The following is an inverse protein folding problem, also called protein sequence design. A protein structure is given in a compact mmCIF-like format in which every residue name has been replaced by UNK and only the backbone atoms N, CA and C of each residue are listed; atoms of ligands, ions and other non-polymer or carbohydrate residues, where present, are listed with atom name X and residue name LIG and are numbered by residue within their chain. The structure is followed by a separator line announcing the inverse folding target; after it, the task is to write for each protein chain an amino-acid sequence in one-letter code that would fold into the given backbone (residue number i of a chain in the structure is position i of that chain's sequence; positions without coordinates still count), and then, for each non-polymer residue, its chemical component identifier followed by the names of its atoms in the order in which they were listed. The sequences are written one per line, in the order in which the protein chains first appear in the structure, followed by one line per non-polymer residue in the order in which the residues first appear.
data_IF_694520123927
#
_entry.id   IF_694520123927
#
_cell.length_a   1.000
_cell.length_b   1.000
_cell.length_c   1.000
_cell.angle_alpha   90.00
_cell.angle_beta   90.00
_cell.angle_gamma   90.00
#
_symmetry.space_group_name_H-M   'P 1'
#
loop_
_entity.id
_entity.type
_entity.pdbx_description
1 polymer ?
#
# COMPACT_ATOMS: atom_id res chain seq x y z
N UNK A 1 10.52 19.40 -38.88
CA UNK A 1 11.78 18.76 -38.36
C UNK A 1 11.43 19.08 -36.86
N UNK A 2 10.89 18.20 -36.14
CA UNK A 2 10.60 17.97 -34.44
C UNK A 2 12.02 18.02 -33.91
N UNK A 3 12.51 19.20 -33.15
CA UNK A 3 13.34 18.82 -32.33
C UNK A 3 13.36 17.92 -31.00
N UNK A 4 14.03 17.39 -30.07
CA UNK A 4 13.17 16.17 -29.40
C UNK A 4 13.88 17.25 -27.98
N UNK A 5 12.93 17.48 -27.41
CA UNK A 5 12.82 18.45 -26.60
C UNK A 5 13.50 17.57 -25.13
N UNK A 6 15.24 17.92 -24.87
CA UNK A 6 15.84 17.27 -23.71
C UNK A 6 15.50 18.31 -22.57
N UNK A 7 14.98 17.93 -21.92
CA UNK A 7 14.56 18.82 -20.54
C UNK A 7 15.93 18.23 -19.56
N UNK A 8 16.50 19.53 -19.52
CA UNK A 8 17.87 19.33 -18.57
C UNK A 8 17.05 19.02 -16.87
N UNK A 9 17.66 18.25 -16.23
CA UNK A 9 17.84 18.24 -15.14
C UNK A 9 18.06 18.83 -14.19
N UNK A 10 17.22 19.05 -13.52
CA UNK A 10 17.73 20.33 -12.63
C UNK A 10 18.26 19.49 -11.22
N UNK A 11 19.67 19.15 -11.49
CA UNK A 11 20.30 18.70 -9.89
C UNK A 11 20.40 19.93 -9.49
N UNK A 12 19.25 20.02 -8.09
CA UNK A 12 19.27 21.01 -7.37
C UNK A 12 19.80 19.73 -5.85
N UNK A 13 20.35 20.80 -4.91
CA UNK A 13 21.42 20.60 -3.72
C UNK A 13 20.74 19.28 -3.07
N UNK A 14 21.73 18.19 -2.96
CA UNK A 14 20.90 16.95 -2.15
C UNK A 14 20.76 17.23 -0.87
N UNK A 15 19.17 16.92 -0.40
CA UNK A 15 19.01 16.46 1.04
C UNK A 15 19.27 15.20 1.83
N UNK A 16 19.18 15.28 2.61
CA UNK A 16 19.86 14.13 3.34
C UNK A 16 18.42 13.28 3.22
N UNK A 17 17.56 13.01 2.15
CA UNK A 17 16.36 12.01 2.19
C UNK A 17 16.45 11.33 0.97
N UNK A 18 16.16 10.12 0.48
CA UNK A 18 16.18 9.27 -0.18
C UNK A 18 16.02 9.91 -1.66
N UNK A 19 17.03 10.14 -2.87
CA UNK A 19 16.09 10.41 -4.08
C UNK A 19 14.83 10.45 -4.95
N UNK A 20 13.78 11.01 -5.19
CA UNK A 20 12.74 10.82 -5.83
C UNK A 20 13.17 10.72 -7.36
N UNK A 21 13.12 9.63 -8.03
CA UNK A 21 13.45 9.18 -9.18
C UNK A 21 11.80 9.56 -9.97
N UNK A 22 10.99 9.83 -10.28
CA UNK A 22 9.82 10.55 -10.67
C UNK A 22 9.16 11.78 -10.17
N UNK A 23 8.93 12.89 -11.09
CA UNK A 23 8.37 13.78 -11.23
C UNK A 23 7.41 13.98 -10.46
N UNK A 24 6.12 13.17 -10.50
CA UNK A 24 5.12 13.04 -9.82
C UNK A 24 4.96 11.97 -8.89
N UNK A 25 5.45 12.19 -7.82
CA UNK A 25 5.63 11.33 -6.61
C UNK A 25 4.14 10.80 -6.10
N UNK A 26 3.50 11.23 -5.98
CA UNK A 26 2.27 10.79 -5.37
C UNK A 26 1.65 9.67 -6.15
N UNK A 27 1.25 9.36 -7.53
CA UNK A 27 0.73 8.54 -8.43
C UNK A 27 1.69 7.09 -8.46
N UNK A 28 2.71 7.18 -8.60
CA UNK A 28 4.21 6.14 -8.26
C UNK A 28 4.45 5.38 -7.38
N UNK A 29 4.32 6.35 -6.01
CA UNK A 29 4.12 5.80 -4.68
C UNK A 29 2.60 4.83 -4.29
N UNK A 30 1.86 5.41 -4.63
CA UNK A 30 0.56 5.18 -4.70
C UNK A 30 0.74 3.33 -5.87
N UNK A 31 1.16 3.05 -7.21
CA UNK A 31 1.43 2.43 -7.30
C UNK A 31 2.22 0.92 -6.77
N UNK A 32 3.29 2.14 -6.51
CA UNK A 32 4.58 0.83 -6.00
C UNK A 32 3.30 0.17 -4.62
N UNK A 33 2.77 1.05 -4.11
CA UNK A 33 2.37 0.12 -2.53
C UNK A 33 0.93 -0.56 -3.05
N UNK A 34 0.19 -0.28 -4.08
CA UNK A 34 -0.47 -1.25 -4.72
C UNK A 34 0.22 -2.85 -5.29
N UNK A 35 1.25 -2.38 -5.86
CA UNK A 35 1.43 -3.92 -6.29
C UNK A 35 2.49 -4.63 -4.81
N UNK A 36 2.98 -4.08 -3.76
CA UNK A 36 3.24 -4.30 -2.92
C UNK A 36 2.35 -5.49 -1.99
N UNK A 37 1.17 -4.32 -1.74
CA UNK A 37 -0.14 -5.07 -1.09
C UNK A 37 -0.33 -6.37 -1.94
N UNK A 38 -0.77 -6.21 -3.13
CA UNK A 38 -0.91 -7.46 -4.13
C UNK A 38 0.26 -8.94 -3.62
N UNK A 39 1.37 -8.21 -4.04
CA UNK A 39 2.36 -9.25 -3.52
C UNK A 39 2.02 -10.25 -2.14
N UNK A 40 1.59 -9.32 -1.46
CA UNK A 40 1.51 -9.32 -0.05
C UNK A 40 0.37 -10.63 0.28
N UNK A 41 -0.66 -9.74 -0.82
CA UNK A 41 -1.90 -10.74 -0.47
C UNK A 41 -1.58 -12.48 -1.37
N UNK A 42 -0.64 -12.21 -2.44
CA UNK A 42 -0.84 -13.50 -2.87
C UNK A 42 0.06 -14.26 -1.75
N UNK A 43 0.69 -13.92 -1.13
CA UNK A 43 1.33 -14.78 -0.06
C UNK A 43 1.00 -15.39 0.83
N UNK A 44 0.02 -14.44 1.08
CA UNK A 44 -0.98 -14.58 2.67
C UNK A 44 -1.40 -16.05 1.48
N UNK A 45 -2.26 -15.82 0.30
CA UNK A 45 -3.27 -17.20 0.36
C UNK A 45 -2.67 -18.02 -0.17
N UNK A 46 -1.24 -17.97 -0.82
CA UNK A 46 -0.37 -18.86 -1.20
C UNK A 46 0.04 -19.82 0.55
N UNK A 47 0.31 -19.15 1.30
CA UNK A 47 0.51 -19.80 2.70
C UNK A 47 -0.85 -20.48 3.23
N UNK A 48 -2.00 -19.58 3.10
CA UNK A 48 -3.51 -20.25 3.76
C UNK A 48 -4.03 -21.72 2.85
N UNK A 49 -3.80 -21.82 1.54
CA UNK A 49 -3.66 -23.20 0.59
C UNK A 49 -2.86 -23.93 0.88
N UNK A 50 -1.82 -23.79 1.69
CA UNK A 50 -0.51 -24.84 2.37
C UNK A 50 -1.20 -25.36 3.43
N UNK A 51 -1.67 -24.57 3.94
CA UNK A 51 -2.48 -24.58 5.65
C UNK A 51 -3.30 -25.41 5.73
N UNK A 52 -4.27 -24.98 4.59
CA UNK A 52 -5.58 -26.07 4.28
C UNK A 52 -5.07 -27.09 4.18
N UNK A 53 -4.01 -27.74 3.14
CA UNK A 53 -3.90 -28.96 2.20
C UNK A 53 -2.91 -29.66 3.35
N UNK A 54 -1.81 -29.01 4.52
CA UNK A 54 -1.45 -29.75 5.70
C UNK A 54 -2.42 -30.36 6.40
N UNK A 55 -3.37 -29.38 6.60
CA UNK A 55 -4.63 -29.69 7.75
C UNK A 55 -5.62 -30.71 7.23
N UNK A 56 -5.70 -31.10 5.95
CA UNK A 56 -6.60 -31.93 5.21
C UNK A 56 -5.74 -33.36 5.25
N UNK A 57 -4.32 -33.08 5.17
CA UNK A 57 -3.26 -34.27 4.69
C UNK A 57 -3.30 -35.02 6.35
N UNK A 58 -3.12 -34.12 7.20
CA UNK A 58 -2.95 -34.94 8.80
C UNK A 58 -4.98 -34.84 9.11
N UNK A 59 -5.75 -35.36 8.45
CA UNK A 59 -7.34 -34.99 8.79
C UNK A 59 -8.10 -34.24 9.66
N UNK A 60 -7.29 -33.20 9.71
CA UNK A 60 -7.79 -32.89 10.94
C UNK A 60 -9.16 -31.85 10.44
N UNK A 61 -9.29 -31.08 9.17
CA UNK A 61 -10.33 -30.33 8.15
C UNK A 61 -10.69 -31.45 7.14
N UNK A 62 -11.41 -31.72 6.37
CA UNK A 62 -12.19 -32.02 5.45
C UNK A 62 -11.41 -31.11 4.24
N UNK A 63 -11.24 -31.65 3.05
CA UNK A 63 -10.95 -30.67 2.13
C UNK A 63 -12.36 -30.06 1.57
N UNK A 64 -12.39 -28.72 1.25
CA UNK A 64 -13.33 -28.23 1.11
C UNK A 64 -14.15 -27.40 2.20
N UNK A 65 -13.49 -27.85 3.54
CA UNK A 65 -14.17 -27.27 4.55
C UNK A 65 -14.10 -26.21 5.09
N UNK A 66 -13.18 -24.81 3.83
CA UNK A 66 -13.55 -23.50 4.32
C UNK A 66 -14.57 -23.19 3.39
N UNK A 67 -14.89 -23.32 1.92
CA UNK A 67 -15.39 -22.96 1.09
C UNK A 67 -17.07 -23.31 1.85
N UNK A 68 -16.98 -24.43 2.20
CA UNK A 68 -18.40 -24.89 2.89
C UNK A 68 -18.82 -24.46 4.51
N UNK A 69 -17.77 -23.65 4.49
CA UNK A 69 -17.66 -22.90 6.21
C UNK A 69 -19.30 -22.39 6.11
N UNK A 70 -20.14 -22.34 6.91
CA UNK A 70 -21.06 -21.35 7.30
C UNK A 70 -20.56 -20.89 8.69
N UNK A 71 -20.18 -19.33 9.16
CA UNK A 71 -20.74 -18.67 9.93
C UNK A 71 -22.15 -19.01 10.38
N UNK A 72 -22.11 -19.05 12.10
CA UNK A 72 -23.47 -18.94 12.77
C UNK A 72 -23.32 -17.09 12.75
N UNK A 73 -24.95 -16.84 13.22
CA UNK A 73 -25.30 -15.37 12.56
C UNK A 73 -24.05 -14.40 14.06
N UNK A 74 -23.89 -15.02 15.61
CA UNK A 74 -23.70 -14.23 15.93
C UNK A 74 -21.91 -13.92 15.76
N UNK A 75 -21.30 -15.05 15.25
CA UNK A 75 -20.02 -15.03 14.76
C UNK A 75 -19.86 -14.51 13.49
N UNK A 76 -20.65 -14.17 12.57
CA UNK A 76 -20.70 -13.34 11.45
C UNK A 76 -20.50 -12.34 11.62
N UNK A 77 -21.61 -11.40 12.54
CA UNK A 77 -21.71 -9.82 13.22
C UNK A 77 -20.70 -9.51 13.77
N UNK A 78 -19.74 -10.66 14.40
CA UNK A 78 -18.61 -9.75 14.87
C UNK A 78 -17.49 -9.88 13.98
N UNK A 79 -17.15 -10.82 12.81
CA UNK A 79 -16.83 -10.58 11.58
C UNK A 79 -16.78 -9.62 11.16
N UNK A 80 -18.03 -9.25 10.57
CA UNK A 80 -18.82 -7.77 10.30
C UNK A 80 -17.99 -6.41 11.14
N UNK A 81 -18.79 -6.48 12.32
CA UNK A 81 -17.82 -5.31 13.42
C UNK A 81 -16.45 -5.34 13.44
N UNK A 82 -15.44 -6.87 13.33
CA UNK A 82 -13.91 -6.35 13.16
C UNK A 82 -13.66 -5.74 12.00
N UNK A 83 -14.67 -6.11 10.46
CA UNK A 83 -13.94 -5.98 9.06
C UNK A 83 -14.10 -4.12 9.07
N UNK A 84 -15.41 -3.90 9.23
CA UNK A 84 -15.93 -2.32 10.09
C UNK A 84 -14.69 -1.44 10.85
N UNK A 85 -14.48 -2.14 11.63
CA UNK A 85 -13.04 -1.29 12.68
C UNK A 85 -11.92 -1.14 12.01
N UNK A 86 -11.58 -2.62 11.03
CA UNK A 86 -10.33 -2.14 10.55
C UNK A 86 -10.19 -1.37 9.50
N UNK A 87 -11.09 -1.82 8.59
CA UNK A 87 -12.19 -0.25 7.47
C UNK A 87 -11.72 0.99 8.10
N UNK A 88 -12.41 1.21 8.78
CA UNK A 88 -11.99 2.46 9.37
C UNK A 88 -10.92 2.81 9.87
N UNK A 89 -9.99 2.36 10.88
CA UNK A 89 -8.87 2.84 10.97
C UNK A 89 -7.99 2.92 9.77
N UNK A 90 -7.64 2.33 8.77
CA UNK A 90 -7.54 2.24 7.10
C UNK A 90 -7.88 3.46 6.75
N UNK A 91 -8.52 4.00 6.52
CA UNK A 91 -9.72 5.51 6.09
C UNK A 91 -8.77 6.48 7.04
N UNK A 92 -9.18 6.13 8.22
CA UNK A 92 -8.47 7.39 9.27
C UNK A 92 -6.76 7.92 8.83
N UNK A 93 -6.21 6.87 8.65
CA UNK A 93 -4.83 7.38 8.60
C UNK A 93 -4.82 8.12 6.95
N UNK A 94 -5.51 7.56 5.82
CA UNK A 94 -5.80 8.22 4.30
C UNK A 94 -6.19 9.59 4.58
N UNK A 95 -7.24 9.59 5.98
CA UNK A 95 -7.90 10.87 5.65
C UNK A 95 -7.31 12.00 6.78
N UNK A 96 -6.45 11.65 7.56
CA UNK A 96 -5.93 12.54 8.42
C UNK A 96 -4.68 13.42 7.57
N UNK A 97 -5.27 14.88 8.15
CA UNK A 97 -4.77 16.09 7.71
C UNK A 97 -3.00 15.66 8.19
N UNK A 98 -2.42 15.91 7.13
CA UNK A 98 -0.82 15.87 7.38
C UNK A 98 -0.09 17.44 6.83
N UNK A 99 0.28 17.45 8.41
CA UNK A 99 1.31 18.93 7.96
C UNK A 99 2.40 18.50 7.31
N UNK A 100 2.38 19.10 6.12
CA UNK A 100 4.15 18.64 5.86
C UNK A 100 5.56 19.13 6.75
N UNK A 101 6.22 18.14 7.46
CA UNK A 101 7.14 18.60 7.88
C UNK A 101 8.66 18.63 7.49
N UNK A 102 8.25 18.66 6.43
CA UNK A 102 8.99 19.19 5.10
C UNK A 102 9.19 20.36 5.03
N UNK A 103 9.97 21.39 5.41
CA UNK A 103 10.38 23.00 5.15
C UNK A 103 11.30 23.24 3.66
N UNK A 104 10.78 23.45 2.46
CA UNK A 104 11.47 24.20 1.42
C UNK A 104 12.70 25.10 2.50
N UNK A 105 13.84 24.93 2.54
CA UNK A 105 14.82 25.88 2.86
C UNK A 105 14.29 27.01 2.26
N UNK A 106 14.08 28.82 3.01
CA UNK A 106 13.46 29.80 2.58
C UNK A 106 14.87 30.32 1.51
N UNK A 107 16.08 29.93 1.40
CA UNK A 107 16.97 30.32 0.88
C UNK A 107 17.39 29.76 -0.57
N UNK A 108 16.38 29.06 -1.21
CA UNK A 108 16.09 28.24 -2.27
C UNK A 108 15.44 29.12 -3.51
N UNK A 109 14.58 29.89 -2.44
CA UNK A 109 13.80 30.84 -3.55
C UNK A 109 14.07 31.77 -4.24
N UNK A 110 15.26 31.86 -3.79
CA UNK A 110 16.33 33.59 -4.62
C UNK A 110 17.01 31.97 -6.18
N UNK A 111 16.51 30.99 -6.15
CA UNK A 111 17.13 29.70 -7.83
C UNK A 111 15.87 30.03 -8.36
N UNK A 112 14.71 29.89 -7.62
CA UNK A 112 13.38 29.88 -8.62
C UNK A 112 13.08 30.72 -8.60
N UNK A 113 13.11 31.98 -9.90
CA UNK A 113 12.90 33.25 -10.08
C UNK A 113 11.17 33.07 -10.51
N UNK A 114 11.12 34.30 -10.93
CA UNK A 114 9.53 34.44 -11.28
C UNK A 114 9.08 33.90 -12.81
#
# INVERSE_FOLDING_TARGET
MNTPDFKAALQGPVTDREPDFLRDVPPDNLVGAIVALTAEVYLLRERLQSLEAELAAHRVLPADAVERHVDDPTRAEAKAADLAAYTQRVFTELVRDRVPVSHIDPQVGKYLGD
#
